data_IF_994907961837
#
_entry.id   IF_994907961837
#
_cell.length_a   1.000
_cell.length_b   1.000
_cell.length_c   1.000
_cell.angle_alpha   90.00
_cell.angle_beta   90.00
_cell.angle_gamma   90.00
#
_symmetry.space_group_name_H-M   'P 1'
#
loop_
_entity.id
_entity.type
_entity.pdbx_description
1 polymer ?
#
# COMPACT_ATOMS: atom_id res chain seq x y z
N UNK A 1 -14.10 -21.54 -9.39
CA UNK A 1 -13.12 -21.75 -8.02
C UNK A 1 -12.26 -20.70 -8.07
N UNK A 2 -11.91 -20.27 -7.00
CA UNK A 2 -11.99 -19.03 -5.70
C UNK A 2 -10.37 -19.25 -5.76
N UNK A 3 -8.98 -18.63 -5.67
CA UNK A 3 -7.92 -18.59 -5.56
C UNK A 3 -7.34 -17.68 -4.87
N UNK A 4 -6.93 -17.74 -3.34
CA UNK A 4 -6.37 -16.73 -2.62
C UNK A 4 -4.72 -16.25 -2.75
N UNK A 5 -3.94 -16.95 -3.35
CA UNK A 5 -2.61 -17.13 -3.75
C UNK A 5 -2.74 -17.18 -5.14
N UNK A 6 -1.59 -16.62 -5.98
CA UNK A 6 -0.82 -16.16 -7.17
C UNK A 6 -0.32 -17.48 -7.54
N UNK A 7 0.51 -18.48 -6.89
CA UNK A 7 1.15 -19.49 -7.32
C UNK A 7 0.15 -20.42 -7.72
N UNK A 8 -0.72 -20.61 -6.52
CA UNK A 8 -2.01 -21.29 -6.95
C UNK A 8 -2.60 -20.96 -8.31
N UNK A 9 -2.91 -19.81 -8.70
CA UNK A 9 -3.61 -19.20 -9.78
C UNK A 9 -2.94 -19.76 -11.36
N UNK A 10 -1.17 -19.14 -11.14
CA UNK A 10 -0.30 -19.83 -12.08
C UNK A 10 0.08 -21.39 -12.38
N UNK A 11 -0.45 -22.16 -11.33
CA UNK A 11 -0.43 -23.45 -11.66
C UNK A 11 -1.38 -23.69 -12.37
N UNK A 12 -2.92 -23.84 -11.50
CA UNK A 12 -3.93 -23.82 -12.60
C UNK A 12 -4.12 -23.74 -14.20
N UNK A 13 -3.31 -22.51 -14.25
CA UNK A 13 -3.11 -21.95 -15.86
C UNK A 13 -2.29 -23.07 -16.60
N UNK A 14 -1.03 -23.12 -15.47
CA UNK A 14 -0.42 -24.12 -16.53
C UNK A 14 -0.86 -25.56 -16.36
N UNK A 15 -1.41 -26.22 -15.42
CA UNK A 15 -2.44 -27.13 -15.49
C UNK A 15 -3.61 -27.33 -16.74
N UNK A 16 -4.04 -26.24 -16.87
CA UNK A 16 -5.53 -26.12 -17.69
C UNK A 16 -4.88 -25.94 -19.10
N UNK A 17 -3.55 -25.58 -19.81
CA UNK A 17 -3.30 -25.45 -20.47
C UNK A 17 -2.84 -27.31 -21.23
N UNK A 18 -3.07 -27.17 -22.80
CA UNK A 18 -3.17 -26.30 -24.03
C UNK A 18 -4.81 -26.17 -23.54
N UNK A 19 -5.47 -27.27 -23.32
CA UNK A 19 -6.78 -27.34 -23.75
C UNK A 19 -8.15 -27.22 -22.78
N UNK A 20 -7.64 -27.04 -21.89
CA UNK A 20 -8.64 -27.05 -20.49
C UNK A 20 -8.48 -25.51 -20.01
N UNK A 21 -8.26 -24.71 -20.49
CA UNK A 21 -8.96 -23.58 -19.99
C UNK A 21 -10.35 -23.24 -19.64
N UNK A 22 -10.36 -22.43 -18.53
CA UNK A 22 -11.64 -21.72 -17.82
C UNK A 22 -12.50 -20.92 -18.75
N UNK A 23 -13.56 -20.74 -18.89
CA UNK A 23 -14.09 -19.60 -20.11
C UNK A 23 -14.26 -18.48 -19.46
N UNK A 24 -13.96 -18.23 -17.64
CA UNK A 24 -14.01 -17.08 -16.92
C UNK A 24 -12.93 -16.74 -16.01
N UNK A 25 -12.00 -16.08 -16.24
CA UNK A 25 -11.07 -15.57 -15.18
C UNK A 25 -11.12 -14.13 -14.91
N UNK A 26 -11.34 -13.86 -13.50
CA UNK A 26 -11.49 -13.40 -12.88
C UNK A 26 -10.14 -12.48 -11.84
N UNK A 27 -9.93 -11.51 -11.88
CA UNK A 27 -8.80 -11.08 -11.51
C UNK A 27 -9.16 -9.51 -10.57
N UNK A 28 -9.02 -9.86 -9.02
CA UNK A 28 -9.36 -9.20 -7.72
C UNK A 28 -8.35 -8.96 -7.06
N UNK A 29 -7.40 -7.49 -7.43
CA UNK A 29 -6.52 -6.90 -7.06
C UNK A 29 -6.91 -5.51 -6.28
N UNK A 30 -6.80 -5.31 -5.40
CA UNK A 30 -7.06 -3.94 -4.71
C UNK A 30 -5.94 -2.71 -5.55
N UNK A 31 -4.55 -3.19 -5.97
CA UNK A 31 -3.54 -2.71 -6.15
C UNK A 31 -3.14 -2.04 -7.50
N UNK A 32 -3.53 -1.11 -8.21
CA UNK A 32 -3.89 -1.19 -9.84
C UNK A 32 -2.73 -1.28 -10.59
N UNK A 33 -1.57 -1.31 -10.38
CA UNK A 33 -0.20 -1.57 -10.81
C UNK A 33 0.10 -3.01 -10.95
N UNK A 34 -0.56 -3.78 -9.45
CA UNK A 34 -0.19 -5.50 -9.61
C UNK A 34 -1.31 -5.56 -10.21
N UNK A 35 -2.55 -5.26 -10.59
CA UNK A 35 -4.09 -5.42 -11.04
C UNK A 35 -3.63 -5.64 -12.43
N UNK A 36 -3.51 -4.40 -13.20
CA UNK A 36 -2.26 -4.61 -14.69
C UNK A 36 -1.48 -5.82 -14.77
N UNK A 37 -0.31 -5.90 -13.64
CA UNK A 37 0.06 -6.82 -13.99
C UNK A 37 -0.16 -8.44 -14.35
N UNK A 38 -0.89 -8.51 -13.49
CA UNK A 38 -1.63 -10.17 -13.36
C UNK A 38 -2.35 -9.98 -14.60
N UNK A 39 -3.15 -9.25 -15.18
CA UNK A 39 -4.16 -9.12 -16.29
C UNK A 39 -2.94 -9.38 -17.57
N UNK A 40 -2.14 -8.37 -17.46
CA UNK A 40 -1.28 -8.42 -18.43
C UNK A 40 -0.57 -10.04 -19.28
N UNK A 41 0.03 -10.35 -17.87
CA UNK A 41 0.36 -11.93 -17.43
C UNK A 41 -1.14 -12.97 -17.82
N UNK A 42 -1.86 -12.90 -17.28
CA UNK A 42 -3.06 -13.85 -18.06
C UNK A 42 -3.08 -13.62 -19.61
N UNK A 43 -3.25 -12.24 -20.07
CA UNK A 43 -3.45 -12.23 -21.42
C UNK A 43 -1.74 -12.69 -22.40
N UNK A 44 -0.68 -12.23 -22.04
CA UNK A 44 0.31 -13.11 -22.37
C UNK A 44 -0.02 -14.91 -22.50
N UNK A 45 -0.41 -15.43 -21.20
CA UNK A 45 -0.81 -16.74 -21.19
C UNK A 45 -1.83 -17.26 -22.26
N UNK A 46 -2.71 -16.47 -22.02
CA UNK A 46 -3.78 -17.31 -23.60
C UNK A 46 -3.38 -16.86 -24.62
N UNK A 47 -2.82 -15.68 -25.03
CA UNK A 47 -2.39 -15.99 -26.12
C UNK A 47 -1.26 -16.42 -26.77
N UNK A 48 -0.43 -17.11 -25.83
CA UNK A 48 1.12 -18.33 -26.22
C UNK A 48 0.31 -19.35 -26.43
N UNK A 49 -0.69 -19.72 -25.77
CA UNK A 49 -1.43 -21.04 -26.22
C UNK A 49 -2.60 -20.78 -26.99
N UNK A 50 -3.37 -20.03 -26.80
CA UNK A 50 -4.08 -19.30 -27.99
C UNK A 50 -4.42 -18.52 -28.83
N UNK A 51 -3.41 -17.87 -30.06
CA UNK A 51 -2.92 -17.19 -30.70
C UNK A 51 -4.01 -16.50 -31.40
N UNK A 52 -5.20 -17.01 -31.47
CA UNK A 52 -6.15 -16.39 -32.50
C UNK A 52 -7.08 -16.08 -31.56
N UNK A 53 -6.96 -15.88 -30.29
CA UNK A 53 -7.67 -14.97 -29.32
C UNK A 53 -7.12 -13.09 -29.44
N UNK A 54 -8.42 -12.52 -30.08
CA UNK A 54 -8.97 -11.22 -30.43
C UNK A 54 -8.92 -10.85 -29.04
N UNK A 55 -8.37 -9.72 -28.39
CA UNK A 55 -8.66 -8.73 -27.34
C UNK A 55 -9.74 -7.60 -27.78
N UNK A 56 -10.82 -7.60 -27.28
CA UNK A 56 -11.73 -6.17 -27.61
C UNK A 56 -11.73 -6.25 -25.61
N UNK A 57 -11.74 -4.77 -25.75
CA UNK A 57 -11.45 -3.76 -24.40
C UNK A 57 -12.89 -3.32 -24.56
N UNK A 58 -13.90 -3.42 -23.76
CA UNK A 58 -15.05 -2.85 -23.68
C UNK A 58 -15.05 -2.38 -22.48
N UNK A 59 -14.85 -0.71 -22.69
CA UNK A 59 -14.98 0.02 -21.08
C UNK A 59 -16.02 0.50 -20.66
N UNK A 60 -16.75 -0.20 -19.63
CA UNK A 60 -17.99 0.67 -19.13
C UNK A 60 -17.55 1.74 -17.94
N UNK A 61 -17.97 3.11 -18.34
CA UNK A 61 -17.56 4.25 -17.13
C UNK A 61 -18.19 3.87 -16.05
N UNK A 62 -19.15 3.25 -16.67
CA UNK A 62 -20.30 3.72 -15.18
C UNK A 62 -21.20 2.31 -14.44
N UNK A 63 -20.08 1.54 -14.70
CA UNK A 63 -19.89 0.30 -13.32
C UNK A 63 -18.97 0.37 -12.79
N UNK A 64 -19.04 -0.27 -11.36
CA UNK A 64 -17.24 -0.39 -10.49
C UNK A 64 -16.79 -1.87 -11.09
N UNK A 65 -17.00 -2.26 -12.17
CA UNK A 65 -16.85 -3.42 -12.73
C UNK A 65 -16.67 -3.33 -14.02
N UNK A 66 -15.27 -3.08 -14.74
CA UNK A 66 -14.91 -3.40 -15.81
C UNK A 66 -14.34 -4.90 -16.49
N UNK A 67 -15.49 -5.19 -17.14
CA UNK A 67 -15.71 -6.40 -18.07
C UNK A 67 -14.72 -6.48 -19.51
N UNK A 68 -13.37 -6.75 -19.66
CA UNK A 68 -12.83 -7.76 -20.88
C UNK A 68 -13.33 -8.53 -21.51
N UNK A 69 -14.36 -7.70 -22.42
CA UNK A 69 -15.37 -8.96 -23.34
C UNK A 69 -14.15 -9.30 -24.52
N UNK A 70 -14.21 -11.16 -24.27
CA UNK A 70 -13.67 -11.44 -25.34
C UNK A 70 -14.64 -12.53 -26.30
N UNK A 71 -15.08 -11.57 -27.25
CA UNK A 71 -15.70 -11.95 -28.28
C UNK A 71 -17.09 -12.37 -27.70
N UNK A 72 -18.38 -11.23 -27.94
CA UNK A 72 -19.86 -11.56 -28.19
C UNK A 72 -20.72 -12.78 -28.75
N UNK A 73 -21.29 -12.86 -27.29
CA UNK A 73 -22.93 -12.99 -27.17
C UNK A 73 -23.43 -13.69 -25.52
N UNK A 74 -24.39 -13.58 -25.70
CA UNK A 74 -25.29 -13.43 -24.21
C UNK A 74 -25.06 -15.19 -23.98
N UNK A 75 -24.32 -16.20 -24.70
CA UNK A 75 -23.43 -17.60 -24.16
C UNK A 75 -21.98 -17.04 -25.00
N UNK A 76 -21.48 -17.64 -23.92
CA UNK A 76 -19.85 -17.58 -24.48
C UNK A 76 -19.58 -18.80 -25.46
N UNK A 77 -19.52 -18.08 -26.83
CA UNK A 77 -18.49 -19.08 -27.71
C UNK A 77 -17.87 -20.21 -27.94
N UNK A 78 -17.94 -20.84 -28.24
CA UNK A 78 -16.63 -21.92 -27.91
C UNK A 78 -15.62 -21.45 -28.39
N UNK A 79 -14.68 -21.52 -27.26
CA UNK A 79 -13.60 -21.01 -27.38
C UNK A 79 -12.88 -19.61 -27.03
N UNK A 80 -14.25 -18.76 -26.44
CA UNK A 80 -13.75 -17.79 -25.43
C UNK A 80 -13.52 -17.71 -24.65
N UNK A 81 -12.62 -16.83 -23.76
CA UNK A 81 -11.96 -16.67 -22.30
C UNK A 81 -12.26 -15.33 -21.59
N UNK A 82 -13.56 -15.25 -20.93
CA UNK A 82 -13.71 -13.62 -19.96
C UNK A 82 -12.62 -13.43 -19.35
N UNK A 83 -11.93 -12.28 -19.26
CA UNK A 83 -11.34 -11.67 -18.45
C UNK A 83 -11.73 -10.46 -17.66
N UNK A 84 -12.33 -10.85 -15.99
CA UNK A 84 -12.92 -9.15 -15.24
C UNK A 84 -12.38 -9.13 -14.49
N UNK A 85 -12.22 -8.02 -14.18
CA UNK A 85 -11.12 -7.26 -13.18
C UNK A 85 -11.92 -6.36 -12.18
N UNK A 86 -11.53 -6.55 -10.98
CA UNK A 86 -12.25 -5.85 -10.05
C UNK A 86 -11.33 -4.90 -8.92
N UNK A 87 -12.02 -4.09 -8.32
CA UNK A 87 -10.86 -3.69 -7.32
C UNK A 87 -10.76 -3.98 -5.64
N UNK A 88 -12.65 -4.24 -5.19
CA UNK A 88 -13.17 -4.83 -4.09
C UNK A 88 -13.34 -6.14 -4.68
N UNK A 89 -13.40 -6.35 -3.18
CA UNK A 89 -14.33 -7.71 -3.37
C UNK A 89 -16.03 -7.65 -3.44
N UNK A 90 -15.86 -8.68 -4.94
CA UNK A 90 -17.15 -8.88 -5.70
C UNK A 90 -18.23 -9.43 -4.62
N UNK A 91 -19.61 -9.17 -4.91
CA UNK A 91 -20.70 -9.79 -3.73
C UNK A 91 -20.72 -11.25 -3.88
N UNK A 92 -21.43 -12.32 -2.87
CA UNK A 92 -21.07 -13.47 -2.64
C UNK A 92 -21.92 -14.18 -4.29
N UNK A 93 -23.40 -13.15 -4.44
CA UNK A 93 -24.32 -13.47 -5.48
C UNK A 93 -23.32 -13.44 -6.61
N UNK A 94 -22.75 -12.95 -6.80
CA UNK A 94 -21.57 -12.57 -8.00
C UNK A 94 -20.65 -14.44 -7.89
N UNK A 95 -20.13 -14.66 -7.29
CA UNK A 95 -19.22 -15.75 -6.94
C UNK A 95 -19.94 -17.04 -7.79
N UNK A 96 -21.08 -17.54 -6.87
CA UNK A 96 -22.67 -18.28 -6.80
C UNK A 96 -22.47 -18.44 -8.16
N UNK A 97 -22.95 -17.49 -9.41
CA UNK A 97 -23.20 -17.18 -10.61
C UNK A 97 -22.12 -17.98 -11.77
N UNK A 98 -20.81 -17.49 -11.13
CA UNK A 98 -19.71 -17.95 -12.11
C UNK A 98 -19.01 -19.17 -11.88
N UNK A 99 -19.19 -19.60 -10.62
CA UNK A 99 -18.01 -20.60 -9.66
C UNK A 99 -17.61 -21.84 -10.58
N UNK A 100 -18.79 -22.30 -11.36
CA UNK A 100 -18.63 -23.68 -11.93
C UNK A 100 -18.12 -23.31 -13.79
N UNK A 101 -17.57 -22.14 -13.74
CA UNK A 101 -17.10 -21.73 -14.73
C UNK A 101 -16.10 -20.91 -14.83
N UNK A 102 -15.70 -20.58 -13.96
CA UNK A 102 -14.25 -19.48 -13.74
C UNK A 102 -13.31 -20.26 -12.79
N UNK A 103 -11.83 -19.43 -12.91
CA UNK A 103 -11.23 -19.32 -12.05
C UNK A 103 -10.68 -17.90 -11.60
N UNK A 104 -11.07 -17.81 -10.43
CA UNK A 104 -10.50 -16.24 -9.93
C UNK A 104 -9.62 -16.07 -9.05
N UNK A 105 -8.68 -15.24 -9.01
CA UNK A 105 -7.81 -14.68 -8.68
C UNK A 105 -8.55 -13.00 -7.45
N UNK A 106 -8.43 -13.28 -6.04
CA UNK A 106 -8.40 -12.64 -4.87
C UNK A 106 -7.74 -12.62 -3.76
N UNK A 107 -7.10 -11.24 -4.13
CA UNK A 107 -6.41 -10.81 -3.01
C UNK A 107 -6.75 -9.68 -1.94
N UNK A 108 -8.19 -9.40 -2.07
CA UNK A 108 -8.62 -8.65 -1.57
C UNK A 108 -8.75 -8.83 0.36
N UNK A 109 -8.03 -9.73 0.52
CA UNK A 109 -8.42 -10.95 2.13
C UNK A 109 -6.76 -11.26 2.15
N UNK A 110 -5.72 -10.78 1.78
CA UNK A 110 -4.45 -11.40 1.58
C UNK A 110 -4.03 -10.37 2.89
N UNK A 111 -3.41 -11.23 4.00
CA UNK A 111 -2.58 -10.82 4.89
C UNK A 111 -1.28 -9.67 4.86
N UNK A 112 -0.90 -8.99 5.82
CA UNK A 112 0.04 -8.48 5.44
C UNK A 112 1.21 -8.86 5.51
N UNK A 113 1.87 -10.06 6.28
CA UNK A 113 2.72 -10.93 6.62
C UNK A 113 2.68 -11.74 4.87
N UNK A 114 1.76 -12.24 4.57
CA UNK A 114 1.46 -13.22 3.26
C UNK A 114 1.91 -12.28 1.92
N UNK A 115 1.49 -11.15 1.83
CA UNK A 115 1.74 -10.06 1.12
C UNK A 115 3.47 -9.65 0.75
N UNK A 116 3.99 -9.64 2.07
CA UNK A 116 5.40 -9.54 1.96
C UNK A 116 6.09 -10.74 1.17
N UNK A 117 5.72 -12.22 1.90
CA UNK A 117 6.29 -13.45 1.29
C UNK A 117 6.35 -13.42 -0.09
N UNK A 118 4.97 -13.07 -0.73
CA UNK A 118 4.67 -13.29 -2.62
C UNK A 118 5.36 -12.31 -2.80
N UNK A 119 6.20 -11.00 -1.75
CA UNK A 119 6.54 -9.54 -2.87
C UNK A 119 7.77 -9.95 -2.88
N UNK A 120 8.51 -10.83 -1.94
CA UNK A 120 10.03 -11.44 -2.25
C UNK A 120 10.32 -12.17 -2.74
N UNK A 121 9.20 -13.57 -3.28
CA UNK A 121 9.41 -14.13 -4.50
C UNK A 121 8.94 -13.61 -5.75
N UNK A 122 7.83 -12.13 -5.86
CA UNK A 122 8.07 -11.81 -6.97
C UNK A 122 9.84 -11.27 -7.34
N UNK A 123 10.02 -10.49 -6.56
CA UNK A 123 11.51 -9.79 -6.73
C UNK A 123 12.32 -10.85 -7.45
N UNK A 124 12.45 -12.14 -6.75
CA UNK A 124 13.21 -12.98 -7.46
C UNK A 124 12.66 -13.52 -8.92
N UNK A 125 11.48 -13.78 -9.01
CA UNK A 125 10.95 -13.26 -10.40
C UNK A 125 11.39 -12.77 -11.23
N UNK A 126 10.99 -11.56 -11.00
CA UNK A 126 11.50 -9.95 -11.80
C UNK A 126 13.04 -10.26 -12.64
N UNK A 127 13.40 -10.77 -11.39
CA UNK A 127 15.07 -10.66 -11.40
C UNK A 127 15.53 -11.88 -12.70
N UNK A 128 14.87 -12.58 -13.16
CA UNK A 128 15.57 -13.68 -13.83
C UNK A 128 15.63 -12.89 -14.96
N UNK A 129 17.09 -13.19 -15.74
CA UNK A 129 17.75 -14.20 -15.68
C UNK A 129 18.79 -14.35 -14.69
N UNK A 130 18.97 -13.35 -13.57
CA UNK A 130 19.91 -12.84 -12.29
C UNK A 130 19.35 -13.46 -11.46
N UNK A 131 20.54 -14.10 -10.73
CA UNK A 131 19.89 -14.95 -8.98
C UNK A 131 19.96 -13.71 -7.91
N UNK A 132 18.86 -13.64 -7.52
CA UNK A 132 18.49 -12.49 -6.24
C UNK A 132 18.47 -13.81 -4.69
N UNK A 133 19.22 -13.46 -4.14
CA UNK A 133 19.05 -14.70 -2.65
C UNK A 133 18.32 -14.16 -1.70
N UNK A 134 17.35 -15.08 -1.13
CA UNK A 134 16.29 -14.55 -0.49
C UNK A 134 16.85 -13.47 1.02
N UNK A 135 17.67 -13.48 1.07
CA UNK A 135 18.31 -12.43 1.89
C UNK A 135 18.45 -10.92 1.15
N UNK A 136 18.58 -10.69 -0.09
CA UNK A 136 19.02 -9.51 -0.68
C UNK A 136 17.45 -9.06 -0.87
N UNK A 137 16.35 -10.08 -1.47
CA UNK A 137 14.79 -9.91 -1.59
C UNK A 137 14.29 -9.72 -0.75
N UNK A 138 14.19 -9.82 0.37
CA UNK A 138 13.30 -9.48 1.89
C UNK A 138 14.49 -8.10 2.23
N UNK A 139 16.01 -7.53 1.89
CA UNK A 139 15.94 -6.50 2.50
C UNK A 139 15.25 -5.03 1.32
N UNK A 140 15.34 -5.69 -0.15
CA UNK A 140 14.40 -5.14 -0.79
C UNK A 140 13.07 -4.41 -0.52
N UNK A 141 12.38 -5.60 -0.15
CA UNK A 141 10.91 -5.52 0.34
C UNK A 141 10.82 -4.34 1.55
N UNK A 142 12.12 -4.88 2.42
CA UNK A 142 12.06 -4.35 3.95
C UNK A 142 12.30 -2.65 3.56
N UNK A 143 12.69 -2.13 2.88
CA UNK A 143 13.72 -0.66 2.32
C UNK A 143 12.14 -0.24 1.46
N UNK A 144 11.84 -0.70 0.28
CA UNK A 144 10.88 -0.31 -0.17
C UNK A 144 9.28 -0.02 -0.14
N UNK A 145 9.24 -1.30 0.54
CA UNK A 145 7.83 -1.60 1.35
C UNK A 145 6.92 -2.74 0.07
N UNK A 146 5.43 -2.55 0.25
CA UNK A 146 4.87 -2.97 -0.35
C UNK A 146 4.13 -2.10 -1.37
N UNK A 147 5.52 -1.82 -2.42
CA UNK A 147 4.59 -1.42 -3.67
C UNK A 147 5.65 -2.25 -4.85
N UNK A 148 4.80 -2.95 -5.46
CA UNK A 148 5.34 -4.25 -6.57
C UNK A 148 5.60 -2.88 -7.88
N UNK A 149 5.63 -1.91 -8.06
CA UNK A 149 5.62 -1.02 -9.09
C UNK A 149 6.93 -0.49 -9.37
N UNK A 150 7.67 0.15 -7.47
CA UNK A 150 8.74 0.15 -7.03
C UNK A 150 9.76 -0.97 -7.16
N UNK A 151 9.27 -2.04 -6.12
CA UNK A 151 10.27 -3.26 -6.51
C UNK A 151 10.51 -3.70 -7.66
N UNK A 152 9.86 -3.56 -8.62
CA UNK A 152 10.31 -4.04 -9.90
C UNK A 152 11.04 -2.98 -10.85
N UNK A 153 11.05 -1.86 -10.34
CA UNK A 153 12.17 -0.51 -11.18
C UNK A 153 13.38 -0.52 -10.40
N UNK A 154 13.33 -1.05 -9.29
CA UNK A 154 14.74 -1.34 -8.56
C UNK A 154 15.43 -2.63 -8.55
N UNK A 155 14.75 -3.73 -9.03
CA UNK A 155 15.81 -5.05 -9.19
C UNK A 155 15.68 -4.82 -10.95
N UNK A 156 15.05 -4.25 -11.99
CA UNK A 156 15.40 -3.72 -13.39
C UNK A 156 16.72 -3.09 -12.97
N UNK A 157 16.90 -2.05 -12.42
CA UNK A 157 18.17 -1.05 -12.31
C UNK A 157 19.15 -2.20 -11.31
N UNK A 158 19.42 -3.17 -10.27
CA UNK A 158 20.33 -3.74 -9.84
C UNK A 158 20.38 -5.12 -11.19
N UNK A 159 19.72 -5.74 -12.32
CA UNK A 159 19.65 -6.25 -13.04
C UNK A 159 20.73 -5.83 -14.09
N UNK A 160 20.40 -4.78 -14.44
CA UNK A 160 21.36 -3.60 -15.35
C UNK A 160 22.44 -3.32 -14.77
N UNK A 161 22.64 -3.01 -13.63
CA UNK A 161 23.77 -2.51 -12.65
C UNK A 161 24.50 -3.75 -12.87
N UNK A 162 24.40 -5.04 -12.34
CA UNK A 162 24.87 -6.22 -12.67
C UNK A 162 25.61 -6.75 -13.95
N UNK A 163 24.96 -6.37 -15.06
CA UNK A 163 25.48 -6.19 -16.14
C UNK A 163 25.94 -7.52 -16.74
N UNK A 164 27.10 -8.19 -16.69
CA UNK A 164 27.31 -9.86 -17.42
C UNK A 164 27.15 -10.59 -16.18
N UNK A 165 27.02 -10.39 -14.74
CA UNK A 165 27.20 -10.98 -13.55
C UNK A 165 26.03 -11.67 -13.71
N UNK A 166 25.73 -12.72 -13.07
CA UNK A 166 24.52 -13.64 -12.99
C UNK A 166 23.94 -13.61 -11.64
N UNK A 167 24.48 -13.28 -10.91
CA UNK A 167 23.89 -12.68 -9.18
C UNK A 167 24.25 -11.08 -9.04
N UNK A 168 22.68 -10.84 -8.40
CA UNK A 168 22.79 -9.59 -7.96
C UNK A 168 24.00 -10.05 -6.39
N UNK A 169 24.54 -8.85 -5.99
CA UNK A 169 24.70 -8.95 -4.51
C UNK A 169 24.72 -7.75 -3.52
N UNK A 170 24.83 -7.80 -2.17
CA UNK A 170 24.30 -6.92 -1.17
C UNK A 170 24.82 -5.91 -1.71
N UNK A 171 26.43 -5.60 -1.78
CA UNK A 171 27.16 -4.23 -2.71
C UNK A 171 26.58 -3.82 -3.43
N UNK A 172 25.47 -4.48 -4.21
CA UNK A 172 24.73 -3.85 -5.89
C UNK A 172 23.48 -2.84 -4.61
N UNK A 173 22.91 -3.51 -3.97
CA UNK A 173 22.41 -2.64 -2.83
C UNK A 173 23.18 -1.46 -2.46
N UNK A 174 23.76 -1.33 -1.76
CA UNK A 174 24.66 -0.42 -1.31
C UNK A 174 25.27 0.49 -2.11
N UNK A 175 25.25 0.38 -3.57
CA UNK A 175 25.14 1.46 -4.47
C UNK A 175 24.30 1.86 -5.08
N UNK A 176 23.36 1.05 -5.71
CA UNK A 176 22.02 1.71 -5.85
C UNK A 176 21.23 2.34 -5.39
N UNK A 177 20.65 1.56 -4.30
CA UNK A 177 19.77 1.68 -3.74
C UNK A 177 19.54 2.72 -2.47
N UNK A 178 19.30 4.10 -2.99
CA UNK A 178 19.90 5.07 -1.92
C UNK A 178 18.51 5.38 -0.88
N UNK A 179 17.04 4.98 -1.14
CA UNK A 179 15.86 5.11 -0.47
C UNK A 179 16.04 4.34 1.11
N UNK A 180 16.22 5.15 1.91
CA UNK A 180 15.95 4.88 3.23
C UNK A 180 14.30 5.18 2.99
N UNK A 181 13.46 4.29 4.02
CA UNK A 181 12.49 3.77 3.65
C UNK A 181 11.60 5.68 4.14
N UNK A 182 10.94 5.81 3.51
CA UNK A 182 10.01 7.01 3.60
C UNK A 182 8.95 7.33 4.68
N UNK A 183 8.78 7.65 5.75
CA UNK A 183 7.66 7.50 6.81
C UNK A 183 6.72 8.01 6.37
N UNK A 184 6.11 7.35 6.52
CA UNK A 184 4.31 7.66 5.97
C UNK A 184 4.02 8.79 6.77
N UNK A 185 3.43 9.49 6.18
CA UNK A 185 2.58 10.79 6.81
C UNK A 185 1.92 10.36 8.24
N UNK A 186 1.17 9.13 8.28
CA UNK A 186 0.62 8.14 9.62
C UNK A 186 2.24 7.96 10.48
N UNK A 187 2.75 7.60 10.08
CA UNK A 187 3.90 6.86 10.72
C UNK A 187 4.40 8.35 11.51
N UNK A 188 4.31 9.49 10.44
CA UNK A 188 5.12 10.93 11.06
C UNK A 188 4.23 11.56 12.03
N UNK A 189 3.02 11.60 11.75
CA UNK A 189 1.79 11.87 13.04
C UNK A 189 2.30 10.87 14.39
N UNK A 190 2.25 9.51 13.88
CA UNK A 190 2.47 8.80 15.39
C UNK A 190 3.84 9.20 16.18
N UNK A 191 4.88 9.22 15.49
CA UNK A 191 5.90 9.73 15.97
C UNK A 191 5.70 10.88 16.73
N UNK A 192 5.20 11.95 15.99
CA UNK A 192 5.60 13.42 16.90
C UNK A 192 4.60 13.14 17.90
N UNK A 193 3.34 12.58 18.37
CA UNK A 193 2.82 12.52 18.82
C UNK A 193 2.99 11.95 20.41
N UNK A 194 3.81 10.57 19.69
CA UNK A 194 4.16 9.59 20.71
C UNK A 194 5.21 9.20 21.12
N UNK A 195 6.34 9.69 20.61
CA UNK A 195 7.58 9.96 20.62
C UNK A 195 8.25 8.42 20.28
N UNK A 196 7.68 7.27 19.68
CA UNK A 196 8.13 6.33 19.54
C UNK A 196 9.33 6.28 18.18
N UNK A 197 9.58 6.96 17.71
CA UNK A 197 10.72 6.74 16.43
C UNK A 197 11.36 8.42 16.43
N UNK A 198 12.03 8.58 15.70
CA UNK A 198 13.17 10.02 15.69
C UNK A 198 12.22 10.45 14.32
N UNK A 199 11.92 11.59 14.52
CA UNK A 199 11.16 12.14 13.19
C UNK A 199 12.29 12.50 12.34
N UNK A 200 12.07 12.17 11.43
CA UNK A 200 12.76 12.24 9.90
C UNK A 200 11.95 13.21 9.07
N UNK A 201 12.87 13.87 8.53
CA UNK A 201 12.26 15.12 7.41
C UNK A 201 11.24 14.49 6.61
N UNK A 202 10.16 15.55 6.53
CA UNK A 202 9.16 15.23 5.78
C UNK A 202 8.92 15.55 4.47
N UNK A 203 8.69 14.41 3.75
CA UNK A 203 8.66 14.54 2.31
C UNK A 203 6.94 15.20 1.91
N UNK A 204 6.95 16.41 2.28
CA UNK A 204 5.96 16.97 1.96
C UNK A 204 5.92 17.70 0.45
N UNK A 205 4.85 17.43 -0.45
CA UNK A 205 4.77 17.81 -1.56
C UNK A 205 4.78 18.77 -1.97
N UNK A 206 3.08 19.09 -1.07
CA UNK A 206 2.52 20.44 -1.60
C UNK A 206 1.81 20.32 -0.55
N UNK A 207 0.35 21.55 -0.11
CA UNK A 207 0.01 22.16 1.28
C UNK A 207 -1.13 20.72 1.13
N UNK A 208 -1.61 20.20 -0.01
CA UNK A 208 -2.95 19.28 0.85
C UNK A 208 -2.38 17.77 1.64
N UNK A 209 -0.98 17.72 1.08
CA UNK A 209 0.02 16.52 2.12
C UNK A 209 0.30 17.21 3.53
N UNK A 210 0.25 18.52 3.96
CA UNK A 210 0.67 19.44 5.01
C UNK A 210 -0.61 18.91 6.03
N UNK A 211 -2.30 18.89 5.17
CA UNK A 211 -3.29 19.52 5.87
C UNK A 211 -3.42 17.87 6.58
N UNK A 212 -3.26 17.04 5.36
CA UNK A 212 -3.27 15.60 5.59
C UNK A 212 -2.32 14.75 6.91
N UNK A 213 -1.38 15.61 6.79
CA UNK A 213 -0.71 15.60 8.17
C UNK A 213 -1.28 16.02 8.90
N UNK A 214 -1.69 17.12 9.22
CA UNK A 214 -2.34 17.84 10.45
C UNK A 214 -3.22 17.07 10.56
N UNK A 215 -4.59 16.19 9.80
CA UNK A 215 -5.33 15.90 10.29
C UNK A 215 -5.21 14.29 11.18
N UNK A 216 -3.90 13.69 10.63
CA UNK A 216 -3.44 12.44 10.82
C UNK A 216 -2.88 12.82 12.79
N UNK A 217 -2.21 13.94 12.63
CA UNK A 217 -1.75 14.14 13.96
C UNK A 217 -2.81 14.97 14.99
N UNK A 218 -3.89 15.73 14.41
CA UNK A 218 -5.37 15.89 15.33
C UNK A 218 -6.06 14.60 15.81
N UNK A 219 -5.47 13.40 15.27
CA UNK A 219 -6.70 12.59 15.07
C UNK A 219 -5.18 11.71 16.36
N UNK A 220 -3.96 11.69 16.45
CA UNK A 220 -3.66 11.20 17.61
C UNK A 220 -3.53 11.99 19.07
N UNK A 221 -3.83 13.29 18.99
CA UNK A 221 -4.13 14.06 19.74
C UNK A 221 -5.47 13.77 20.59
N UNK A 222 -6.06 13.73 19.46
CA UNK A 222 -7.75 13.27 19.97
C UNK A 222 -7.43 12.31 20.89
N UNK A 223 -7.14 11.04 19.68
CA UNK A 223 -6.97 9.88 20.84
C UNK A 223 -6.13 9.70 22.30
N UNK A 224 -5.03 10.73 22.44
CA UNK A 224 -4.32 10.74 24.17
C UNK A 224 -5.49 11.41 24.77
N UNK A 225 -5.80 12.26 24.56
CA UNK A 225 -6.76 13.20 25.27
C UNK A 225 -8.13 12.07 25.70
N UNK A 226 -8.90 10.89 24.53
CA UNK A 226 -10.08 9.75 25.56
C UNK A 226 -9.09 9.27 26.01
N UNK A 227 -8.08 8.82 26.11
CA UNK A 227 -7.11 8.04 26.79
C UNK A 227 -6.74 8.36 28.21
N UNK A 228 -6.47 10.00 28.34
CA UNK A 228 -5.98 10.74 29.40
C UNK A 228 -7.46 10.74 30.36
N UNK A 229 -8.78 10.86 29.21
CA UNK A 229 -10.13 10.84 30.13
C UNK A 229 -10.71 9.35 30.49
N UNK A 230 -9.85 8.63 30.49
CA UNK A 230 -10.78 7.33 30.55
C UNK A 230 -11.43 6.53 29.63
N UNK A 231 -11.87 7.62 28.68
CA UNK A 231 -12.90 6.81 27.50
C UNK A 231 -12.44 6.00 26.98
N UNK A 232 -13.60 4.39 26.51
CA UNK A 232 -13.05 3.51 25.82
C UNK A 232 -12.96 3.98 24.50
N UNK A 233 -11.48 3.44 24.10
CA UNK A 233 -10.62 2.98 22.79
C UNK A 233 -11.08 2.33 21.94
N UNK A 234 -11.98 2.04 21.26
CA UNK A 234 -12.56 0.74 20.14
C UNK A 234 -11.01 0.41 19.57
N UNK A 235 -10.60 1.00 18.83
CA UNK A 235 -9.72 0.96 17.59
C UNK A 235 -8.13 0.07 17.66
N UNK A 236 -7.84 -0.01 19.16
CA UNK A 236 -6.54 -0.10 19.64
C UNK A 236 -6.15 -1.10 19.95
N UNK A 237 -4.92 -2.16 19.67
CA UNK A 237 -4.60 -3.40 20.36
C UNK A 237 -4.12 -3.15 21.14
N UNK A 238 -4.25 -4.12 21.98
CA UNK A 238 -4.07 -3.98 23.53
C UNK A 238 -2.34 -3.66 24.08
N UNK A 239 -0.90 -4.01 22.58
CA UNK A 239 0.14 -3.82 22.76
C UNK A 239 0.20 -2.47 22.55
N UNK A 240 -0.06 -1.72 21.63
CA UNK A 240 -0.47 -0.32 21.20
C UNK A 240 -0.98 0.56 22.21
N UNK A 241 -1.85 0.36 23.17
CA UNK A 241 -2.81 1.10 23.95
C UNK A 241 -1.85 1.18 25.28
N UNK A 242 -0.85 0.19 25.76
CA UNK A 242 -0.23 0.21 27.18
C UNK A 242 1.14 1.32 26.47
N UNK A 243 1.49 1.10 25.45
CA UNK A 243 2.48 2.15 25.11
C UNK A 243 2.20 3.99 24.86
N UNK A 244 0.79 3.79 24.46
CA UNK A 244 0.23 5.19 24.61
C UNK A 244 -0.32 5.54 26.19
N UNK A 245 -0.79 4.62 26.96
CA UNK A 245 -1.07 5.41 28.46
C UNK A 245 0.02 5.35 29.10
N UNK A 246 1.35 4.79 28.73
CA UNK A 246 2.50 4.90 29.69
C UNK A 246 3.23 6.65 28.92
N UNK A 247 3.19 6.98 27.91
CA UNK A 247 2.94 8.29 27.37
C UNK A 247 2.07 9.59 27.99
N UNK A 248 0.36 9.09 28.17
CA UNK A 248 -0.45 9.49 29.01
C UNK A 248 -0.26 10.29 30.20
N UNK A 249 0.20 9.53 30.78
CA UNK A 249 0.51 8.76 32.48
C UNK A 249 1.95 10.24 32.62
N UNK A 250 2.74 10.01 31.52
CA UNK A 250 3.95 11.12 31.67
C UNK A 250 3.25 12.58 31.39
N UNK A 251 2.35 12.56 30.49
CA UNK A 251 2.48 14.33 29.85
C UNK A 251 1.36 15.19 29.99
N UNK A 252 0.06 13.62 30.60
CA UNK A 252 -1.30 14.79 31.29
C UNK A 252 -2.21 14.99 30.27
N UNK A 253 -3.57 15.01 30.20
CA UNK A 253 -4.33 15.60 29.80
C UNK A 253 -4.25 16.98 29.42
N UNK A 254 -3.63 17.51 30.11
CA UNK A 254 -3.68 19.14 29.87
C UNK A 254 -2.39 19.43 28.37
N UNK A 255 -1.54 18.81 28.94
CA UNK A 255 0.11 18.76 27.23
C UNK A 255 -1.12 18.41 26.20
N UNK A 256 -2.04 17.28 25.80
CA UNK A 256 -2.33 16.86 24.93
C UNK A 256 -3.67 18.18 24.05
N UNK A 257 -4.27 18.76 25.37
CA UNK A 257 -5.26 19.81 24.77
C UNK A 257 -4.48 20.83 24.12
N UNK A 258 -3.16 21.76 25.17
CA UNK A 258 -2.18 22.65 24.35
C UNK A 258 -1.78 22.16 23.03
N UNK A 259 -1.57 21.17 22.27
CA UNK A 259 -1.35 20.71 21.44
C UNK A 259 -2.10 20.75 20.18
N UNK A 260 -3.56 20.08 20.96
CA UNK A 260 -4.47 20.92 19.96
C UNK A 260 -4.43 22.02 19.17
N UNK A 261 -4.48 23.15 20.50
CA UNK A 261 -4.96 24.47 20.12
C UNK A 261 -3.82 24.63 19.82
N UNK A 262 -2.66 24.61 19.77
CA UNK A 262 -1.65 25.21 18.93
C UNK A 262 -1.51 24.60 17.31
N UNK A 263 -2.07 23.14 17.56
CA UNK A 263 -2.09 22.38 15.76
C UNK A 263 -3.45 23.40 14.72
N UNK A 264 -4.22 23.82 15.65
CA UNK A 264 -5.57 24.25 15.57
C UNK A 264 -4.86 25.74 14.42
N UNK A 265 -4.50 26.18 15.46
CA UNK A 265 -3.50 27.79 15.13
C UNK A 265 -2.68 27.37 13.86
N UNK A 266 -1.99 27.02 13.51
CA UNK A 266 -1.14 25.92 12.65
C UNK A 266 -1.57 25.74 11.41
N UNK A 267 -2.84 25.07 11.21
CA UNK A 267 -3.07 24.71 10.48
C UNK A 267 -4.40 25.51 9.84
N UNK A 268 -4.64 26.97 10.30
CA UNK A 268 -5.30 28.14 10.01
C UNK A 268 -3.99 28.83 9.17
N UNK A 269 -2.89 28.37 10.04
CA UNK A 269 -1.92 29.38 9.13
C UNK A 269 -1.56 28.86 8.02
N UNK A 270 -1.81 27.35 8.07
CA UNK A 270 -1.08 26.75 6.36
C UNK A 270 -2.14 27.38 5.60
N UNK A 271 -4.00 27.43 6.06
CA UNK A 271 -4.49 28.19 4.89
C UNK A 271 -5.01 29.34 4.41
N UNK A 272 -4.30 30.30 5.58
CA UNK A 272 -4.06 31.34 5.03
C UNK A 272 -3.01 31.96 4.91
N UNK A 273 -1.79 31.27 4.68
CA UNK A 273 -0.41 31.66 4.29
C UNK A 273 -0.16 30.86 2.61
N UNK A 274 1.11 31.80 2.13
CA UNK A 274 1.66 31.29 1.21
C UNK A 274 2.92 30.60 1.64
N UNK A 275 3.39 29.81 2.45
CA UNK A 275 3.84 29.55 3.42
C UNK A 275 4.84 27.91 2.62
N UNK A 276 5.91 27.86 2.02
CA UNK A 276 6.46 26.37 1.54
C UNK A 276 5.87 25.24 2.22
N UNK A 277 4.97 24.71 2.08
CA UNK A 277 4.31 23.40 2.73
C UNK A 277 5.41 22.56 3.87
N UNK A 278 7.09 21.97 3.25
CA UNK A 278 7.80 22.20 4.19
C UNK A 278 8.28 23.01 5.22
N UNK A 279 8.48 24.09 4.78
CA UNK A 279 8.99 25.05 6.01
C UNK A 279 7.69 25.24 6.92
N UNK A 280 6.76 25.08 6.77
CA UNK A 280 5.25 25.04 7.27
C UNK A 280 5.07 23.69 8.67
N UNK A 281 5.62 22.69 7.92
CA UNK A 281 6.42 21.39 8.76
C UNK A 281 6.96 21.68 9.60
N UNK A 282 8.24 21.81 9.39
CA UNK A 282 9.44 22.26 9.78
C UNK A 282 9.53 23.21 11.66
N UNK A 283 8.69 24.57 11.16
CA UNK A 283 8.27 25.13 12.25
C UNK A 283 7.06 25.04 13.41
N UNK A 284 5.83 24.01 12.53
CA UNK A 284 5.45 23.65 13.72
C UNK A 284 6.08 22.28 14.27
N UNK A 285 6.59 21.43 13.91
CA UNK A 285 7.16 20.59 14.62
C UNK A 285 8.32 21.29 15.77
N UNK A 286 9.02 22.59 15.52
CA UNK A 286 9.46 23.28 16.29
C UNK A 286 8.89 23.52 17.47
N UNK A 287 8.01 23.88 16.86
CA UNK A 287 6.70 25.31 17.75
C UNK A 287 6.43 23.96 18.80
N UNK A 288 5.88 22.58 18.02
CA UNK A 288 5.07 21.23 18.97
C UNK A 288 6.29 21.18 20.13
N UNK A 289 7.72 21.10 20.17
CA UNK A 289 8.32 20.17 20.71
C UNK A 289 9.11 21.66 21.93
N UNK A 290 8.80 22.63 21.19
CA UNK A 290 9.68 23.96 22.34
C UNK A 290 8.63 24.52 23.10
N UNK A 291 7.31 24.28 22.47
CA UNK A 291 6.20 24.80 23.78
C UNK A 291 6.36 24.26 25.35
N UNK A 292 6.65 24.79 26.11
CA UNK A 292 7.18 24.48 27.40
C UNK A 292 5.86 24.88 27.79
N UNK A 293 5.50 24.08 29.36
CA UNK A 293 4.03 24.02 30.03
C UNK A 293 4.50 24.97 31.24
N UNK A 294 5.69 25.79 30.96
CA UNK A 294 5.76 27.55 31.75
C UNK A 294 4.88 28.44 31.16
N UNK A 295 4.60 28.49 29.64
CA UNK A 295 4.10 29.68 29.04
C UNK A 295 2.93 30.14 29.04
N UNK A 296 2.00 29.16 29.58
CA UNK A 296 0.13 29.25 29.53
C UNK A 296 -0.24 29.35 30.75
N UNK A 297 0.74 30.01 32.00
CA UNK A 297 0.18 30.73 32.77
C UNK A 297 0.16 31.96 33.36
N UNK A 298 1.09 32.81 31.92
CA UNK A 298 1.28 34.23 31.84
C UNK A 298 0.02 34.80 30.66
N UNK A 299 -0.73 34.07 29.75
CA UNK A 299 -2.03 34.35 29.41
C UNK A 299 -2.93 34.00 29.79
N UNK A 300 -3.59 34.24 30.95
CA UNK A 300 -4.45 33.93 32.33
C UNK A 300 -4.59 34.88 33.27
N UNK A 301 -3.44 36.23 33.17
CA UNK A 301 -3.37 37.11 34.19
C UNK A 301 -3.91 38.42 33.43
#
# INVERSE_FOLDING_TARGET
>A
MKLKNIIAFEKQLREAAPAHFSKIYVVIVPDPFERRHYVNKLFSFLRHYRPKLELKQEVDLFSEEVLILLEKEEKPPKGAAFVIYALEKCSDNFYDKIEKDAVCLDLTSEKPWERKERLVEEVQKIAHPKKVSLQIANKLVDQLGNDLSALKNEVEKLCTFAYDRKSIEESDLHQLTTQEKEMSLWQMAEALVWRQKKLERANIQDLSDSLALFALVRHHLNLAVQICRGEKVASLRKNQLDIYMAVCEKKGLLYFIERLVLLFEWEVKAKSTSIDPTLLWDLFVIHYDTLSTAQLASSRS
#
